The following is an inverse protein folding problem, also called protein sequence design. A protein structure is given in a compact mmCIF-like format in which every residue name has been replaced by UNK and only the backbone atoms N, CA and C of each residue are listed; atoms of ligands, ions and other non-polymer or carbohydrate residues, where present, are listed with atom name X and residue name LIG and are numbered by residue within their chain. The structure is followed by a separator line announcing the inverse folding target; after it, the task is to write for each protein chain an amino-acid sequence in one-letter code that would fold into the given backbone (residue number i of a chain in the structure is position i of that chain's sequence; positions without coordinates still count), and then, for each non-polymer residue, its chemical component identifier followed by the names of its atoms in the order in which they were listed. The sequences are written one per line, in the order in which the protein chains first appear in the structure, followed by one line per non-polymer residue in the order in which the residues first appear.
data_IF_540052115680
#
_entry.id   IF_540052115680
#
_cell.length_a   1.000
_cell.length_b   1.000
_cell.length_c   1.000
_cell.angle_alpha   90.00
_cell.angle_beta   90.00
_cell.angle_gamma   90.00
#
_symmetry.space_group_name_H-M   'P 1'
#
loop_
_entity.id
_entity.type
_entity.pdbx_description
1 polymer ?
#
# COMPACT_ATOMS: atom_id res chain seq x y z
N UNK A 1 -13.94 -16.98 20.79
CA UNK A 1 -13.86 -16.20 19.84
C UNK A 1 -13.17 -15.08 19.69
N UNK A 2 -12.90 -14.17 20.32
CA UNK A 2 -12.14 -12.74 20.69
C UNK A 2 -10.56 -13.61 20.38
N UNK A 3 -9.85 -14.42 19.96
CA UNK A 3 -8.36 -14.45 19.88
C UNK A 3 -7.46 -14.95 18.74
N UNK A 4 -8.44 -14.87 17.12
CA UNK A 4 -8.44 -15.16 16.18
C UNK A 4 -8.23 -13.82 15.32
N UNK A 5 -8.79 -12.72 15.83
CA UNK A 5 -8.81 -11.46 15.57
C UNK A 5 -7.57 -10.49 15.47
N UNK A 6 -6.83 -10.75 16.56
CA UNK A 6 -5.67 -9.47 16.89
C UNK A 6 -4.62 -10.38 16.51
N UNK A 7 -4.52 -11.12 15.75
CA UNK A 7 -3.28 -11.96 14.65
C UNK A 7 -3.42 -11.49 12.90
N UNK A 8 -4.42 -11.01 12.60
CA UNK A 8 -4.43 -10.82 11.10
C UNK A 8 -4.12 -9.31 11.01
N UNK A 9 -4.00 -8.16 12.21
CA UNK A 9 -3.77 -6.81 11.26
C UNK A 9 -1.97 -6.50 11.43
N UNK A 10 -0.98 -7.24 10.41
CA UNK A 10 -0.02 -6.99 10.13
C UNK A 10 0.27 -6.51 9.41
N UNK A 11 0.66 -5.21 9.26
CA UNK A 11 1.25 -4.40 8.40
C UNK A 11 0.71 -4.25 6.70
N UNK A 12 0.60 -3.59 6.25
CA UNK A 12 0.75 -2.44 5.03
C UNK A 12 1.26 -1.11 5.66
N UNK A 13 1.77 -0.61 4.21
CA UNK A 13 2.81 0.74 3.40
C UNK A 13 4.13 0.80 3.92
N UNK A 14 4.95 1.14 2.88
CA UNK A 14 5.86 2.05 2.63
C UNK A 14 5.28 3.70 2.63
N UNK A 15 5.89 4.15 2.84
CA UNK A 15 5.57 5.65 3.49
C UNK A 15 6.78 6.52 2.21
N UNK A 16 6.09 7.13 1.35
CA UNK A 16 7.12 7.92 0.15
C UNK A 16 7.90 9.09 0.81
N UNK A 17 9.28 9.01 0.49
CA UNK A 17 10.02 10.32 0.33
C UNK A 17 10.45 9.81 -1.01
N UNK A 18 10.43 11.26 -1.91
CA UNK A 18 11.07 11.26 -2.64
C UNK A 18 10.69 12.15 -4.28
N UNK A 19 10.92 13.41 -4.62
CA UNK A 19 11.22 14.26 -5.75
C UNK A 19 12.74 14.09 -5.45
N UNK A 20 13.10 14.04 -7.15
CA UNK A 20 14.29 14.19 -7.87
C UNK A 20 14.85 12.76 -8.64
N UNK A 21 14.97 13.34 -9.99
CA UNK A 21 15.62 12.38 -11.09
C UNK A 21 16.72 12.36 -10.56
N UNK A 22 17.45 10.91 -10.65
CA UNK A 22 18.87 10.90 -11.20
C UNK A 22 19.26 9.80 -12.43
N UNK A 23 20.40 9.91 -13.18
CA UNK A 23 20.42 8.70 -13.94
C UNK A 23 21.08 7.49 -13.37
N UNK A 24 20.17 7.02 -14.49
CA UNK A 24 20.63 5.31 -13.95
C UNK A 24 21.54 4.69 -14.85
N UNK A 25 22.92 4.36 -14.09
CA UNK A 25 24.51 3.59 -15.10
C UNK A 25 23.44 1.93 -15.28
N UNK A 26 23.74 0.72 -16.07
CA UNK A 26 23.27 -0.63 -16.53
C UNK A 26 24.63 -1.12 -16.09
N UNK A 27 24.32 -1.85 -14.85
CA UNK A 27 25.12 -3.28 -14.62
C UNK A 27 23.77 -4.16 -14.38
N UNK A 28 23.88 -5.36 -14.94
CA UNK A 28 23.20 -6.60 -14.13
C UNK A 28 23.76 -6.90 -12.59
N UNK A 29 23.47 -6.74 -11.48
CA UNK A 29 23.93 -7.29 -10.43
C UNK A 29 23.59 -8.93 -10.25
N UNK A 30 24.15 -9.89 -10.04
CA UNK A 30 24.28 -11.36 -9.59
C UNK A 30 22.71 -10.93 -8.34
N UNK A 31 22.17 -12.41 -8.42
CA UNK A 31 21.34 -13.00 -7.81
C UNK A 31 21.13 -12.45 -6.34
N UNK A 32 21.07 -11.54 -5.36
CA UNK A 32 21.10 -10.92 -4.01
C UNK A 32 19.55 -11.88 -3.46
N UNK A 33 20.41 -12.40 -2.37
CA UNK A 33 19.25 -12.88 -1.12
C UNK A 33 18.19 -11.58 -0.64
N UNK A 34 17.44 -11.16 -1.26
CA UNK A 34 17.33 -9.87 -0.81
C UNK A 34 16.43 -9.86 0.87
N UNK A 35 16.90 -9.26 1.74
CA UNK A 35 17.03 -9.15 3.13
C UNK A 35 15.11 -8.41 3.75
N UNK A 36 13.87 -9.07 3.84
CA UNK A 36 12.89 -8.30 3.99
C UNK A 36 12.87 -8.52 5.53
N UNK A 37 13.60 -7.92 6.24
CA UNK A 37 13.66 -7.57 7.57
C UNK A 37 12.11 -7.17 7.92
N UNK A 38 11.61 -6.46 7.07
CA UNK A 38 10.25 -5.86 7.51
C UNK A 38 9.44 -7.03 7.74
N UNK A 39 9.72 -8.70 7.58
CA UNK A 39 8.82 -9.51 7.49
C UNK A 39 9.48 -10.57 9.34
N UNK A 40 10.88 -10.02 9.64
CA UNK A 40 11.10 -10.26 10.69
C UNK A 40 10.43 -9.33 12.00
N UNK A 41 10.79 -8.18 11.79
CA UNK A 41 9.97 -7.14 12.51
C UNK A 41 8.93 -7.67 12.85
N UNK A 42 7.82 -7.91 12.23
CA UNK A 42 6.34 -8.41 12.52
C UNK A 42 6.41 -9.32 13.03
N UNK A 43 7.00 -10.43 13.08
CA UNK A 43 7.16 -11.50 13.15
C UNK A 43 6.33 -12.24 11.96
N UNK A 44 6.50 -12.06 10.98
CA UNK A 44 6.14 -12.89 10.11
C UNK A 44 5.97 -14.43 10.08
N UNK A 45 4.99 -15.74 10.03
CA UNK A 45 5.64 -16.58 9.83
C UNK A 45 6.34 -17.25 9.00
N UNK A 46 7.40 -17.84 9.37
CA UNK A 46 8.37 -18.83 7.93
C UNK A 46 7.28 -19.58 7.04
N UNK A 47 6.33 -19.71 7.18
CA UNK A 47 5.58 -20.86 6.15
C UNK A 47 4.37 -19.90 6.36
N UNK A 48 4.17 -19.05 5.22
CA UNK A 48 2.71 -18.29 5.16
C UNK A 48 1.02 -19.01 4.54
N UNK A 49 1.44 -20.25 4.92
CA UNK A 49 0.74 -21.48 3.89
C UNK A 49 -0.42 -21.82 5.07
N UNK A 50 0.09 -21.61 6.03
CA UNK A 50 -0.83 -21.83 7.73
C UNK A 50 -1.99 -20.54 7.84
N UNK A 51 -0.97 -19.75 6.81
CA UNK A 51 -2.48 -18.31 6.76
C UNK A 51 -3.09 -18.32 5.48
N UNK A 52 -3.11 -19.66 4.48
CA UNK A 52 -3.79 -19.06 3.48
C UNK A 52 -5.24 -19.56 4.07
N UNK A 53 -5.94 -18.70 3.03
CA UNK A 53 -7.60 -18.41 3.91
C UNK A 53 -8.20 -19.91 2.96
N UNK A 54 -8.90 -20.11 4.00
CA UNK A 54 -10.05 -21.23 2.47
C UNK A 54 -10.88 -19.85 1.72
N UNK A 55 -11.23 -19.41 1.77
CA UNK A 55 -11.63 -18.32 1.37
C UNK A 55 -11.11 -17.07 0.40
N UNK A 56 -11.79 -16.80 -0.69
CA UNK A 56 -10.85 -15.93 -1.76
C UNK A 56 -11.13 -14.15 -0.75
N UNK A 57 -10.02 -13.35 -0.36
CA UNK A 57 -9.76 -11.82 0.20
C UNK A 57 -9.36 -11.39 -0.63
N UNK A 58 -10.20 -10.09 -1.55
CA UNK A 58 -9.98 -9.51 -1.84
C UNK A 58 -9.50 -8.06 -1.40
N UNK A 59 -8.28 -7.39 -1.75
CA UNK A 59 -7.94 -6.43 -0.96
C UNK A 59 -7.55 -5.11 -2.05
N UNK A 60 -8.54 -4.37 -2.12
CA UNK A 60 -8.00 -3.23 -3.04
C UNK A 60 -6.88 -2.39 -2.35
N UNK A 61 -6.58 -1.59 -3.48
CA UNK A 61 -5.58 -1.30 -3.33
C UNK A 61 -5.52 0.22 -4.25
N UNK A 62 -5.66 1.26 -3.13
CA UNK A 62 -6.10 2.82 -3.82
C UNK A 62 -5.13 3.36 -3.89
N UNK A 63 -3.97 3.54 -5.20
CA UNK A 63 -3.08 3.74 -5.10
C UNK A 63 -2.59 4.46 -6.26
N UNK A 64 -1.60 4.58 -7.08
CA UNK A 64 -0.92 4.73 -8.55
C UNK A 64 -1.41 3.88 -9.52
N UNK A 65 -2.02 2.82 -9.32
CA UNK A 65 -2.23 1.51 -10.36
C UNK A 65 -1.23 0.62 -10.75
N UNK A 66 -1.18 -0.90 -10.70
CA UNK A 66 -0.21 -2.09 -10.78
C UNK A 66 0.17 -2.17 -11.98
N UNK A 67 1.31 -2.59 -12.20
CA UNK A 67 1.94 -3.21 -13.16
C UNK A 67 1.93 -5.01 -13.34
N UNK A 68 0.49 -4.88 -14.22
CA UNK A 68 0.27 -6.59 -13.87
C UNK A 68 1.29 -7.40 -14.71
N UNK A 69 2.05 -6.51 -15.54
CA UNK A 69 3.13 -7.50 -16.39
C UNK A 69 4.26 -7.95 -15.82
N UNK A 70 4.75 -7.32 -14.70
CA UNK A 70 5.14 -7.52 -13.42
C UNK A 70 5.49 -8.84 -13.10
N UNK A 71 6.91 -9.72 -12.83
CA UNK A 71 7.08 -11.25 -12.52
C UNK A 71 6.88 -11.64 -11.49
N UNK A 72 6.94 -10.23 -10.32
CA UNK A 72 7.21 -10.51 -8.93
C UNK A 72 5.62 -10.31 -8.55
N UNK A 73 4.37 -9.75 -9.01
CA UNK A 73 3.56 -9.67 -9.05
C UNK A 73 2.38 -10.87 -9.67
N UNK A 74 2.34 -12.03 -9.70
CA UNK A 74 1.44 -12.69 -10.24
C UNK A 74 0.32 -12.41 -10.97
N UNK A 75 -0.11 -12.46 -12.17
CA UNK A 75 -1.32 -12.22 -13.01
C UNK A 75 -2.79 -12.76 -12.26
N UNK A 76 -2.05 -13.88 -11.79
CA UNK A 76 -3.82 -14.66 -11.12
C UNK A 76 -4.02 -14.38 -9.90
N UNK A 77 -2.94 -13.11 -9.61
CA UNK A 77 -3.63 -12.43 -7.69
C UNK A 77 -3.81 -11.21 -8.06
N UNK A 78 -4.26 -10.65 -9.23
CA UNK A 78 -4.80 -9.03 -9.92
C UNK A 78 -5.63 -9.80 -10.36
N UNK A 79 -7.01 -8.89 -10.51
CA UNK A 79 -8.42 -8.59 -10.79
C UNK A 79 -8.35 -7.48 -11.50
N UNK A 80 -9.36 -7.33 -12.31
CA UNK A 80 -9.88 -5.95 -13.02
C UNK A 80 -10.19 -5.13 -11.65
N UNK A 81 -9.80 -3.83 -12.01
CA UNK A 81 -9.94 -2.91 -11.49
C UNK A 81 -10.31 -1.08 -12.13
N UNK A 82 -10.22 -0.19 -11.42
CA UNK A 82 -10.90 1.31 -12.31
C UNK A 82 -9.70 2.32 -11.59
N UNK A 83 -9.84 3.38 -12.64
CA UNK A 83 -8.73 4.64 -12.29
C UNK A 83 -9.55 5.62 -12.60
N UNK A 84 -10.15 6.30 -10.97
CA UNK A 84 -10.84 7.10 -10.84
C UNK A 84 -10.15 8.37 -11.20
N UNK A 85 -8.96 8.58 -11.47
CA UNK A 85 -8.28 10.17 -11.76
C UNK A 85 -8.30 10.55 -13.18
N UNK A 86 -8.42 9.42 -14.04
CA UNK A 86 -8.98 9.30 -15.60
C UNK A 86 -10.16 8.98 -16.01
N UNK A 87 -11.28 8.35 -14.95
CA UNK A 87 -12.22 7.94 -15.30
C UNK A 87 -12.10 6.57 -16.67
N UNK A 88 -11.09 5.53 -16.13
CA UNK A 88 -11.01 4.82 -17.42
C UNK A 88 -10.93 3.36 -16.60
N UNK A 89 -10.74 1.92 -16.83
CA UNK A 89 -10.50 0.41 -17.10
C UNK A 89 -9.63 0.44 -16.95
N UNK A 90 -8.16 1.87 -17.18
CA UNK A 90 -6.73 1.26 -17.46
C UNK A 90 -6.22 1.71 -16.23
N UNK A 91 -5.62 0.62 -15.74
CA UNK A 91 -5.41 0.52 -14.15
C UNK A 91 -3.64 0.15 -13.88
N UNK A 92 -2.54 0.61 -15.37
CA UNK A 92 -1.68 0.48 -15.21
C UNK A 92 -0.39 1.42 -14.62
N UNK A 93 0.14 1.35 -13.72
CA UNK A 93 1.23 1.86 -12.80
C UNK A 93 1.88 2.68 -13.72
N UNK A 94 1.85 4.24 -13.76
CA UNK A 94 2.44 5.52 -14.60
C UNK A 94 3.66 5.77 -13.09
N UNK A 95 3.33 5.52 -11.61
CA UNK A 95 4.05 6.34 -10.83
C UNK A 95 4.96 5.27 -10.24
N UNK A 96 4.76 4.34 -10.16
CA UNK A 96 5.53 2.91 -9.46
C UNK A 96 5.21 2.87 -8.28
N UNK A 97 4.17 3.61 -7.58
CA UNK A 97 3.84 3.35 -6.26
C UNK A 97 2.97 2.13 -5.37
N UNK A 98 2.04 2.18 -6.26
CA UNK A 98 1.03 1.22 -6.44
C UNK A 98 1.34 -0.03 -6.47
N UNK A 99 2.57 -0.37 -7.65
CA UNK A 99 3.23 -1.55 -7.58
C UNK A 99 4.01 -1.85 -6.62
N UNK A 100 4.63 -0.85 -6.38
CA UNK A 100 5.77 -1.39 -4.76
C UNK A 100 4.52 -1.73 -3.71
N UNK A 101 3.72 -1.01 -3.66
CA UNK A 101 2.78 -1.21 -2.30
C UNK A 101 2.10 -2.93 -2.24
N UNK A 102 1.99 -2.93 -3.94
CA UNK A 102 1.36 -4.54 -3.96
C UNK A 102 2.75 -5.56 -3.88
N UNK A 103 3.25 -5.26 -4.24
CA UNK A 103 5.06 -6.70 -4.03
C UNK A 103 4.65 -6.75 -2.20
N UNK A 104 4.59 -5.35 -1.50
CA UNK A 104 4.67 -6.05 -0.10
C UNK A 104 3.41 -6.99 0.34
N UNK A 105 2.24 -6.70 -0.26
CA UNK A 105 1.29 -7.13 -0.06
C UNK A 105 0.59 -8.58 -0.77
N UNK A 106 1.48 -8.55 -1.79
CA UNK A 106 0.95 -10.03 -2.77
C UNK A 106 2.05 -10.14 -3.93
N UNK A 107 3.54 -10.09 -2.99
CA UNK A 107 4.86 -10.32 -4.35
C UNK A 107 4.27 -11.68 -3.85
N UNK A 108 4.98 -12.41 -5.05
CA UNK A 108 4.91 -14.43 -5.31
C UNK A 108 6.29 -14.57 -5.04
N UNK A 109 5.60 -15.32 -4.20
CA UNK A 109 6.75 -16.38 -3.82
C UNK A 109 7.57 -17.22 -4.83
N UNK A 110 6.57 -17.51 -5.83
CA UNK A 110 7.06 -18.51 -7.29
C UNK A 110 8.05 -17.79 -8.10
N UNK A 111 9.18 -18.83 -8.62
CA UNK A 111 10.41 -18.81 -9.34
C UNK A 111 11.42 -18.35 -8.96
N UNK A 112 11.83 -19.03 -7.50
CA UNK A 112 13.33 -18.44 -7.23
C UNK A 112 14.06 -17.26 -7.05
N UNK A 113 12.74 -16.17 -6.67
CA UNK A 113 13.35 -14.80 -6.30
C UNK A 113 12.48 -14.05 -5.15
N UNK A 114 13.75 -13.96 -3.96
CA UNK A 114 14.00 -12.57 -3.77
C UNK A 114 12.79 -11.73 -3.02
N UNK A 115 11.26 -12.05 -2.87
CA UNK A 115 10.64 -11.14 -2.26
C UNK A 115 9.30 -12.08 -1.53
N UNK A 116 8.89 -12.17 -0.43
CA UNK A 116 7.66 -13.03 0.04
C UNK A 116 6.69 -11.53 0.10
N UNK A 117 5.51 -11.46 -0.01
CA UNK A 117 4.63 -10.80 0.28
C UNK A 117 3.71 -11.72 1.31
N UNK A 118 2.59 -10.92 2.10
CA UNK A 118 2.41 -11.55 3.28
C UNK A 118 0.85 -11.95 3.33
N UNK A 119 -0.21 -11.59 2.27
CA UNK A 119 -1.49 -12.00 1.30
C UNK A 119 -1.31 -12.69 0.24
N UNK A 120 0.03 -13.71 -0.09
CA UNK A 120 -0.03 -14.30 -1.18
C UNK A 120 -0.92 -15.50 -2.34
N UNK A 121 -2.18 -15.56 -0.75
CA UNK A 121 -3.47 -16.02 -2.01
C UNK A 121 -4.53 -15.05 -1.85
N UNK A 122 -4.00 -13.50 -1.71
CA UNK A 122 -4.59 -12.57 -2.02
C UNK A 122 -5.24 -11.70 -3.19
N UNK A 123 -6.62 -11.66 -3.92
CA UNK A 123 -6.61 -10.87 -5.06
C UNK A 123 -6.72 -9.70 -4.80
N UNK A 124 -6.34 -9.20 -5.62
CA UNK A 124 -5.25 -7.75 -5.37
C UNK A 124 -6.38 -6.77 -6.52
N UNK A 125 -7.34 -6.13 -6.30
CA UNK A 125 -8.31 -4.96 -6.71
C UNK A 125 -7.15 -3.39 -7.04
N UNK A 126 -6.60 -2.93 -8.10
CA UNK A 126 -6.16 -2.07 -8.37
C UNK A 126 -7.14 -0.91 -8.39
N UNK A 127 -7.24 0.34 -7.77
CA UNK A 127 -8.07 1.12 -7.72
C UNK A 127 -7.05 2.77 -7.65
N UNK A 128 -7.24 3.41 -8.93
CA UNK A 128 -5.86 4.27 -9.59
C UNK A 128 -6.97 5.52 -8.64
N UNK A 129 -6.40 6.05 -7.78
CA UNK A 129 -6.58 7.49 -7.44
C UNK A 129 -6.00 8.20 -7.89
N UNK A 130 -4.20 8.28 -7.70
CA UNK A 130 -3.54 9.02 -8.47
C UNK A 130 -2.82 8.62 -9.72
N UNK A 131 -2.30 9.15 -10.55
CA UNK A 131 -1.42 9.06 -11.79
C UNK A 131 -0.67 10.12 -12.61
N UNK A 132 -0.52 9.72 -13.65
CA UNK A 132 0.52 10.49 -14.24
C UNK A 132 0.23 11.05 -15.86
N UNK A 133 -0.22 12.05 -16.42
CA UNK A 133 -0.03 11.74 -17.98
C UNK A 133 1.09 11.21 -18.61
N UNK A 134 1.36 10.76 -19.78
CA UNK A 134 2.32 10.81 -20.44
C UNK A 134 3.37 11.55 -20.60
N UNK A 135 3.05 13.06 -20.11
CA UNK A 135 3.90 14.22 -20.20
C UNK A 135 4.80 14.18 -19.18
N UNK A 136 4.08 13.57 -17.75
CA UNK A 136 4.98 13.26 -16.58
C UNK A 136 4.15 14.48 -15.44
N UNK A 137 2.84 14.94 -16.02
CA UNK A 137 2.28 15.72 -14.86
C UNK A 137 1.31 14.79 -14.12
N UNK A 138 1.54 15.33 -13.00
CA UNK A 138 0.54 14.40 -12.07
C UNK A 138 -0.58 14.89 -12.00
N UNK A 139 -1.70 13.60 -11.83
CA UNK A 139 -3.17 13.71 -11.83
C UNK A 139 -3.51 13.09 -10.51
N UNK A 140 -4.52 14.16 -9.64
CA UNK A 140 -4.78 13.09 -8.15
C UNK A 140 -6.54 13.40 -8.39
N UNK A 141 -7.35 12.28 -8.56
CA UNK A 141 -8.52 12.47 -8.75
C UNK A 141 -9.74 13.13 -7.39
N UNK A 142 -8.77 13.43 -6.60
CA UNK A 142 -9.16 14.08 -5.43
C UNK A 142 -10.12 13.79 -4.05
N UNK A 143 -10.69 14.14 -3.45
CA UNK A 143 -11.97 13.31 -2.31
C UNK A 143 -13.04 12.89 -3.03
N UNK A 144 -13.33 13.28 -4.65
CA UNK A 144 -14.49 12.27 -5.05
C UNK A 144 -14.29 11.23 -5.45
N UNK A 145 -12.97 11.37 -5.79
CA UNK A 145 -12.34 9.80 -6.62
C UNK A 145 -12.03 8.82 -5.50
N UNK A 146 -11.63 9.16 -4.11
CA UNK A 146 -11.39 8.48 -2.78
C UNK A 146 -12.92 7.84 -2.74
N UNK A 147 -13.28 8.60 -2.67
CA UNK A 147 -14.86 8.35 -1.99
C UNK A 147 -15.17 7.60 -2.82
N UNK A 148 -15.18 7.33 -3.84
CA UNK A 148 -15.71 6.37 -5.05
C UNK A 148 -15.23 5.28 -5.21
N UNK A 149 -13.52 5.15 -5.05
CA UNK A 149 -12.94 3.99 -5.02
C UNK A 149 -13.03 3.37 -3.46
N UNK A 150 -13.81 3.78 -2.42
CA UNK A 150 -13.73 3.14 -1.29
C UNK A 150 -15.51 2.68 -1.32
N UNK A 151 -16.17 3.37 -2.16
CA UNK A 151 -17.47 2.41 -1.90
C UNK A 151 -17.58 1.31 -3.09
N UNK A 152 -16.84 1.71 -4.45
CA UNK A 152 -16.62 0.51 -5.41
C UNK A 152 -16.30 -0.98 -4.67
N UNK A 153 -14.79 -0.22 -3.82
CA UNK A 153 -14.43 -1.61 -3.63
C UNK A 153 -14.98 -2.77 -3.00
N UNK A 154 -16.16 -2.34 -1.77
CA UNK A 154 -17.09 -2.78 -1.60
C UNK A 154 -18.69 -3.21 -2.56
N UNK A 155 -18.98 -2.45 -2.80
CA UNK A 155 -20.18 -2.86 -3.93
C UNK A 155 -19.92 -3.56 -5.08
N UNK A 156 -18.89 -3.20 -5.98
CA UNK A 156 -18.29 -3.36 -7.12
C UNK A 156 -17.39 -4.68 -6.88
N UNK A 157 -16.64 -4.18 -6.13
CA UNK A 157 -15.38 -5.73 -6.01
C UNK A 157 -15.35 -6.11 -5.35
N UNK A 158 -16.25 -6.48 -4.61
CA UNK A 158 -16.25 -7.21 -2.91
C UNK A 158 -15.09 -7.42 -2.25
N UNK A 159 -14.44 -6.03 -2.09
CA UNK A 159 -13.24 -6.52 -0.90
C UNK A 159 -13.66 -5.96 0.63
N UNK A 160 -12.77 -6.78 1.08
CA UNK A 160 -12.63 -6.72 2.47
C UNK A 160 -11.58 -6.61 3.47
N UNK A 161 -11.12 -5.33 2.57
CA UNK A 161 -9.88 -4.84 3.02
C UNK A 161 -9.24 -4.09 2.08
N UNK A 162 -9.17 -3.08 2.68
CA UNK A 162 -9.18 -1.30 1.75
C UNK A 162 -7.36 -0.96 2.00
N UNK A 163 -6.51 -1.01 1.22
CA UNK A 163 -5.41 0.13 1.76
C UNK A 163 -5.42 1.32 0.81
N UNK A 164 -5.00 2.66 1.54
CA UNK A 164 -4.84 3.75 1.18
C UNK A 164 -3.47 4.24 1.40
N UNK A 165 -2.77 4.03 0.57
CA UNK A 165 -1.37 4.47 1.01
C UNK A 165 -1.31 6.52 0.70
N UNK A 166 -2.34 6.78 0.71
CA UNK A 166 -2.28 8.43 0.87
C UNK A 166 -3.71 8.92 1.60
N UNK A 167 -3.19 10.13 1.69
CA UNK A 167 -4.48 11.12 2.32
C UNK A 167 -4.68 12.44 1.67
N UNK A 168 -5.69 12.75 2.41
CA UNK A 168 -6.17 14.59 1.98
C UNK A 168 -5.92 15.08 3.57
N UNK A 169 -5.59 16.53 3.59
CA UNK A 169 -5.49 17.03 4.92
C UNK A 169 -6.90 17.58 5.20
N UNK A 170 -7.95 17.49 4.56
CA UNK A 170 -9.19 18.54 4.65
C UNK A 170 -10.41 16.83 5.12
N UNK A 171 -10.81 17.20 6.81
CA UNK A 171 -11.81 16.92 6.63
C UNK A 171 -13.40 16.84 5.95
N UNK A 172 -13.01 15.93 5.14
CA UNK A 172 -14.75 15.85 4.21
C UNK A 172 -15.74 14.68 4.58
N UNK A 173 -16.98 15.30 4.90
CA UNK A 173 -18.08 14.49 5.26
C UNK A 173 -18.32 13.50 4.49
N UNK A 174 -18.05 13.67 2.72
CA UNK A 174 -19.02 12.68 2.54
C UNK A 174 -17.38 11.30 2.56
N UNK A 175 -16.15 11.72 2.66
CA UNK A 175 -15.23 11.04 2.57
C UNK A 175 -15.75 9.99 4.35
N UNK A 176 -16.09 10.84 5.40
CA UNK A 176 -15.81 9.98 6.47
C UNK A 176 -17.34 9.55 6.64
N UNK A 177 -18.27 9.40 5.94
CA UNK A 177 -19.65 8.67 5.10
C UNK A 177 -18.84 7.20 4.41
N UNK A 178 -18.33 7.43 3.81
CA UNK A 178 -17.73 6.34 2.91
C UNK A 178 -16.84 5.04 3.78
N UNK A 179 -15.98 5.79 4.35
CA UNK A 179 -15.37 5.06 5.46
C UNK A 179 -16.34 4.35 6.47
N UNK A 180 -17.16 5.27 7.06
CA UNK A 180 -18.17 4.50 8.13
C UNK A 180 -18.77 3.60 7.36
N UNK A 181 -19.31 3.88 6.01
CA UNK A 181 -20.11 2.70 5.23
C UNK A 181 -19.18 1.54 4.94
N UNK A 182 -17.89 1.42 4.48
CA UNK A 182 -16.83 0.51 5.06
C UNK A 182 -16.78 -0.89 6.34
N UNK A 183 -16.74 0.49 7.56
CA UNK A 183 -17.01 -0.11 9.20
C UNK A 183 -18.40 -0.89 8.78
N UNK A 184 -19.36 -0.52 8.64
CA UNK A 184 -20.73 -1.09 8.41
C UNK A 184 -21.02 -2.19 7.58
N UNK A 185 -19.87 -2.41 6.72
CA UNK A 185 -19.90 -3.62 5.43
C UNK A 185 -19.29 -4.61 6.86
N UNK A 186 -17.79 -4.45 7.52
CA UNK A 186 -17.19 -4.82 8.26
C UNK A 186 -15.74 -4.86 7.01
N UNK A 187 -15.84 -4.12 6.33
CA UNK A 187 -14.87 -3.91 5.39
C UNK A 187 -13.65 -2.92 6.46
N UNK A 188 -12.10 -3.98 6.36
CA UNK A 188 -11.28 -3.16 7.33
C UNK A 188 -10.33 -2.16 6.26
N UNK A 189 -10.48 -0.71 6.81
CA UNK A 189 -9.80 0.40 5.91
C UNK A 189 -8.55 0.36 7.05
N UNK A 190 -6.84 0.39 6.27
CA UNK A 190 -5.81 1.11 6.37
C UNK A 190 -4.97 2.07 5.34
N UNK A 191 -4.88 2.98 6.10
CA UNK A 191 -4.56 3.73 5.62
C UNK A 191 -3.36 4.44 6.30
N UNK A 192 -2.29 5.20 5.29
CA UNK A 192 -1.27 6.16 5.87
C UNK A 192 -1.32 7.21 6.85
N UNK A 193 -0.83 7.35 7.63
CA UNK A 193 -0.79 8.93 8.97
C UNK A 193 -0.24 9.97 8.01
N UNK A 194 0.95 10.08 6.99
CA UNK A 194 1.61 10.70 6.88
C UNK A 194 2.80 11.14 6.75
N UNK A 195 3.31 12.00 6.03
CA UNK A 195 5.17 11.52 5.93
C UNK A 195 5.34 13.66 5.88
N UNK A 196 5.34 13.94 6.37
CA UNK A 196 5.19 15.51 6.22
C UNK A 196 5.85 16.13 7.92
N UNK A 197 6.39 15.14 8.81
CA UNK A 197 6.17 15.50 10.17
C UNK A 197 7.44 16.84 10.10
N UNK A 198 8.44 16.86 9.41
CA UNK A 198 9.51 17.44 9.90
C UNK A 198 9.08 19.25 9.41
N UNK A 199 8.09 19.55 8.14
CA UNK A 199 7.56 20.51 7.54
C UNK A 199 6.23 20.89 7.76
N UNK A 200 5.47 20.21 8.45
CA UNK A 200 4.36 20.09 8.72
C UNK A 200 4.21 19.33 9.79
N UNK A 201 4.54 19.07 10.95
CA UNK A 201 4.49 18.19 12.29
C UNK A 201 2.69 18.06 12.72
N UNK A 202 2.25 18.96 12.43
CA UNK A 202 0.34 19.36 13.11
C UNK A 202 -0.58 18.83 12.18
N UNK A 203 0.27 18.70 10.48
CA UNK A 203 -0.86 17.90 9.84
C UNK A 203 -1.54 16.64 9.72
N UNK A 204 -2.95 16.70 9.96
CA UNK A 204 -3.51 15.50 9.88
C UNK A 204 -3.86 14.89 8.42
N UNK A 205 -3.86 13.76 8.24
CA UNK A 205 -4.22 13.02 7.23
C UNK A 205 -5.80 12.36 7.29
N UNK A 206 -6.22 11.98 5.87
CA UNK A 206 -7.69 11.21 5.79
C UNK A 206 -8.03 10.37 4.86
N UNK A 207 -8.24 8.91 4.98
CA UNK A 207 -8.70 8.56 6.13
C UNK A 207 -8.04 8.45 7.42
N UNK A 208 -6.53 8.36 7.61
CA UNK A 208 -5.92 7.87 8.52
C UNK A 208 -6.25 8.34 9.78
N UNK A 209 -6.98 9.63 9.78
CA UNK A 209 -7.29 9.87 11.26
C UNK A 209 -8.78 9.43 11.74
N UNK A 210 -9.53 8.73 10.79
CA UNK A 210 -10.92 8.58 11.51
C UNK A 210 -10.70 7.29 12.45
N UNK A 211 -11.56 7.41 13.84
CA UNK A 211 -11.23 6.00 14.54
C UNK A 211 -11.86 4.93 14.23
N UNK A 212 -12.22 4.99 12.96
CA UNK A 212 -12.62 3.51 12.77
C UNK A 212 -11.50 3.20 10.98
N UNK A 213 -10.68 3.83 10.79
CA UNK A 213 -9.58 3.32 10.28
C UNK A 213 -8.08 3.25 11.06
N UNK A 214 -7.35 2.24 10.33
CA UNK A 214 -6.02 1.37 10.75
C UNK A 214 -5.08 2.78 10.34
N UNK A 215 -4.84 3.45 11.21
CA UNK A 215 -4.09 4.62 10.64
C UNK A 215 -2.26 3.90 11.26
N UNK A 216 -1.56 3.80 9.63
CA UNK A 216 0.23 3.18 10.43
C UNK A 216 1.02 4.44 9.92
N UNK A 217 1.61 4.87 10.88
CA UNK A 217 3.03 5.49 11.29
C UNK A 217 4.37 4.24 10.64
N UNK A 218 5.37 4.94 10.80
CA UNK A 218 6.36 4.56 9.90
C UNK A 218 7.53 4.08 10.67
N UNK A 219 8.40 3.23 10.79
CA UNK A 219 9.40 3.05 11.69
C UNK A 219 10.79 2.39 11.10
N UNK A 220 11.97 2.57 11.02
CA UNK A 220 13.06 2.26 11.28
C UNK A 220 13.58 0.69 11.58
N UNK A 221 14.40 -0.07 10.85
CA UNK A 221 14.52 -1.29 11.53
C UNK A 221 15.32 -1.46 12.91
N UNK A 222 15.57 -0.24 13.61
CA UNK A 222 15.34 -0.06 15.07
C UNK A 222 14.20 -0.15 15.64
N UNK A 223 13.17 -0.17 14.79
CA UNK A 223 11.50 0.40 15.59
C UNK A 223 11.60 1.44 15.90
N UNK A 224 12.73 2.58 15.36
CA UNK A 224 12.77 3.76 16.00
C UNK A 224 11.24 4.45 15.23
N UNK A 225 10.69 5.24 15.16
CA UNK A 225 9.61 6.07 14.86
C UNK A 225 10.80 7.36 13.81
N UNK A 226 10.11 6.96 12.23
CA UNK A 226 10.83 7.53 11.15
C UNK A 226 10.60 9.25 11.29
N UNK A 227 11.67 10.76 11.13
CA UNK A 227 11.17 11.79 11.56
C UNK A 227 10.24 12.39 10.81
N UNK A 228 9.97 11.80 9.38
CA UNK A 228 9.02 12.07 8.16
C UNK A 228 7.92 11.50 9.08
N UNK A 229 7.66 10.45 9.58
CA UNK A 229 6.36 9.85 9.95
C UNK A 229 5.51 10.71 10.89
N UNK A 230 3.89 11.17 10.65
CA UNK A 230 2.89 12.05 11.16
C UNK A 230 3.18 10.95 12.72
N UNK A 231 2.79 11.93 13.51
CA UNK A 231 2.49 11.94 14.93
C UNK A 231 1.58 12.47 15.87
N UNK A 232 0.54 12.23 14.87
CA UNK A 232 -1.08 12.76 15.64
C UNK A 232 -1.65 11.40 15.75
N UNK A 233 -3.23 12.18 16.07
CA UNK A 233 -4.24 11.10 16.99
C UNK A 233 -4.61 10.16 15.86
N UNK A 234 -4.17 10.26 14.67
CA UNK A 234 -4.67 9.23 13.76
C UNK A 234 -3.77 8.02 13.89
N UNK A 235 -2.84 7.68 14.51
CA UNK A 235 -1.80 6.40 14.60
C UNK A 235 -2.55 5.57 15.26
N UNK A 236 -2.69 4.54 14.68
CA UNK A 236 -3.38 3.18 15.32
C UNK A 236 -1.77 2.26 15.66
N UNK A 237 -1.11 2.00 15.20
CA UNK A 237 0.27 1.06 15.06
C UNK A 237 1.10 2.30 13.65
N UNK A 238 2.25 1.02 14.28
CA UNK A 238 3.91 1.83 13.44
C UNK A 238 4.02 0.66 12.53
N UNK A 239 4.62 0.56 11.53
CA UNK A 239 5.18 -0.61 10.17
C UNK A 239 6.45 -0.30 9.99
N UNK A 240 6.97 -0.97 9.69
CA UNK A 240 8.16 -0.82 8.98
C UNK A 240 8.20 0.16 7.56
N UNK A 241 8.76 0.96 7.74
CA UNK A 241 8.76 1.63 6.16
C UNK A 241 9.88 2.11 5.96
N UNK A 242 11.18 2.22 6.22
CA UNK A 242 12.67 2.68 5.62
C UNK A 242 13.47 1.25 5.48
N UNK A 243 13.88 1.48 4.19
CA UNK A 243 14.55 0.08 4.02
C UNK A 243 13.43 -1.53 3.49
N UNK A 244 12.30 -1.33 3.06
CA UNK A 244 11.78 -1.95 2.65
C UNK A 244 11.67 -2.61 1.25
N UNK A 245 12.04 -3.86 1.32
CA UNK A 245 12.52 -4.54 -0.29
C UNK A 245 10.78 -4.36 -0.84
N UNK A 246 11.27 -4.02 -1.95
CA UNK A 246 9.86 -3.76 -2.96
C UNK A 246 10.07 -3.60 -4.37
N UNK A 247 9.53 -3.37 -5.07
CA UNK A 247 9.72 -3.61 -6.77
C UNK A 247 10.23 -1.81 -6.84
N UNK A 248 11.25 -2.29 -7.89
CA UNK A 248 11.53 -0.67 -8.78
C UNK A 248 11.41 -0.43 -9.87
N UNK A 249 11.24 0.95 -10.64
CA UNK A 249 10.53 1.12 -11.59
C UNK A 249 10.85 0.38 -13.16
N UNK A 250 12.50 0.22 -13.06
CA UNK A 250 12.69 -0.50 -13.85
C UNK A 250 12.52 -2.19 -13.41
N UNK A 251 11.74 -2.84 -12.77
CA UNK A 251 11.36 -4.42 -12.75
C UNK A 251 12.65 -4.83 -11.33
N UNK A 252 13.07 -4.22 -11.19
CA UNK A 252 14.42 -4.86 -9.97
C UNK A 252 13.49 -4.60 -8.42
N UNK A 253 14.10 -6.11 -8.18
CA UNK A 253 13.45 -6.21 -6.18
C UNK A 253 14.58 -5.50 -5.94
N UNK A 254 14.82 -4.07 -5.33
CA UNK A 254 15.66 -3.26 -4.35
C UNK A 254 15.04 -3.11 -3.05
N UNK A 255 16.28 -3.20 -1.97
CA UNK A 255 16.15 -2.68 -0.85
C UNK A 255 16.12 -0.73 -1.44
N UNK A 256 15.52 0.10 -1.53
CA UNK A 256 15.99 1.33 -0.99
C UNK A 256 16.58 2.02 -0.07
N UNK A 257 17.69 1.83 -0.63
CA UNK A 257 18.27 3.32 0.80
C UNK A 257 17.74 4.57 0.36
N UNK A 258 17.03 4.62 1.34
CA UNK A 258 16.60 5.79 1.59
C UNK A 258 18.15 6.91 1.92
N UNK A 259 19.16 7.25 1.49
CA UNK A 259 20.22 7.98 2.33
C UNK A 259 19.76 9.40 1.65
N UNK A 260 18.95 9.94 2.77
CA UNK A 260 18.76 11.55 2.13
C UNK A 260 18.82 11.93 1.16
#
# INVERSE_FOLDING_TARGET
MARSLGRAVAIFLIIWTCLLPGPVYAHPPAVEVVNQWCLDAINAPTDLSTYACENEVRVAVVDSGIWAGNPYIDGGSLVDGYNYALESSVTHDLIGHGSQVTAIIAGARARDRQLTGLGSSAEIVPLVWITRYPSGVTLNGGVPALVRAIRDAIDVYNCRIINVSSGVTLDEAELREAVAYAEEKGVIVISAVGNRNQSEPEAVYYPAAYETVIGVGSVNRDLSILDFSQRNAGVTVTAPGEGVASLSPDTSVRTPSLRT
#
